data_IF_540690359529
#
_entry.id   IF_540690359529
#
_cell.length_a   1.000
_cell.length_b   1.000
_cell.length_c   1.000
_cell.angle_alpha   90.00
_cell.angle_beta   90.00
_cell.angle_gamma   90.00
#
_symmetry.space_group_name_H-M   'P 1'
#
loop_
_entity.id
_entity.type
_entity.pdbx_description
1 polymer ?
#
# COMPACT_ATOMS: atom_id res chain seq x y z
N UNK A 1 -37.95 -16.40 22.92
CA UNK A 1 -38.00 -15.30 21.70
C UNK A 1 -38.51 -15.56 20.30
N UNK A 2 -38.37 -16.85 19.71
CA UNK A 2 -38.07 -17.17 18.34
C UNK A 2 -39.83 -17.10 18.53
N UNK A 3 -40.64 -17.42 18.83
CA UNK A 3 -42.39 -17.46 19.11
C UNK A 3 -42.99 -16.15 18.74
N UNK A 4 -43.08 -15.09 19.62
CA UNK A 4 -43.27 -13.84 19.18
C UNK A 4 -42.58 -13.15 18.28
N UNK A 5 -41.45 -13.40 17.59
CA UNK A 5 -41.35 -12.88 16.06
C UNK A 5 -42.22 -13.25 15.30
N UNK A 6 -42.56 -14.39 15.04
CA UNK A 6 -43.13 -14.74 14.13
C UNK A 6 -44.62 -14.55 14.22
N UNK A 7 -45.28 -13.93 15.41
CA UNK A 7 -46.59 -13.83 15.72
C UNK A 7 -46.38 -12.06 15.17
N UNK A 8 -45.62 -11.39 15.46
CA UNK A 8 -45.50 -9.81 15.11
C UNK A 8 -46.07 -10.02 13.43
N UNK A 9 -44.84 -10.86 12.96
CA UNK A 9 -45.26 -11.12 11.66
C UNK A 9 -46.23 -11.90 10.77
N UNK A 10 -46.96 -12.71 11.59
CA UNK A 10 -48.47 -12.83 11.18
C UNK A 10 -49.81 -11.97 11.62
N UNK A 11 -49.53 -10.89 12.09
CA UNK A 11 -50.43 -9.52 12.37
C UNK A 11 -50.83 -9.15 11.26
N UNK A 12 -52.41 -9.51 10.67
CA UNK A 12 -53.01 -8.33 9.89
C UNK A 12 -53.30 -7.21 9.73
N UNK A 13 -53.15 -6.39 11.32
CA UNK A 13 -53.05 -5.31 11.57
C UNK A 13 -52.04 -4.18 11.26
N UNK A 14 -52.35 -3.20 10.66
CA UNK A 14 -51.16 -2.36 10.20
C UNK A 14 -49.96 -1.84 11.33
N UNK A 15 -50.27 -2.14 11.77
CA UNK A 15 -48.79 -2.84 13.42
C UNK A 15 -47.87 -3.34 12.78
N UNK A 16 -47.57 -4.02 11.54
CA UNK A 16 -46.48 -4.45 10.69
C UNK A 16 -45.43 -3.35 10.43
N UNK A 17 -46.22 -2.50 9.44
CA UNK A 17 -45.40 -1.55 8.76
C UNK A 17 -44.03 -0.48 9.67
N UNK A 18 -44.42 -0.42 10.73
CA UNK A 18 -42.84 0.40 11.55
C UNK A 18 -42.54 -0.85 11.18
N UNK A 19 -42.49 -1.89 11.83
CA UNK A 19 -40.87 -3.26 11.81
C UNK A 19 -40.66 -2.99 10.76
N UNK A 20 -41.09 -3.28 9.57
CA UNK A 20 -40.91 -3.49 8.23
C UNK A 20 -39.59 -2.14 8.03
N UNK A 21 -39.71 -1.15 7.89
CA UNK A 21 -39.40 0.11 7.65
C UNK A 21 -38.01 0.16 8.80
N UNK A 22 -38.29 -0.33 10.03
CA UNK A 22 -37.04 -0.66 10.79
C UNK A 22 -36.38 -1.95 10.92
N UNK A 23 -36.42 -2.37 10.40
CA UNK A 23 -35.69 -3.45 9.28
C UNK A 23 -34.62 -3.28 8.14
N UNK A 24 -35.68 -2.68 7.44
CA UNK A 24 -34.98 -1.93 6.12
C UNK A 24 -33.94 -1.16 6.31
N UNK A 25 -34.26 -0.01 7.47
CA UNK A 25 -32.83 0.77 7.90
C UNK A 25 -31.88 0.03 8.22
N UNK A 26 -31.84 -0.91 9.15
CA UNK A 26 -31.24 -1.57 9.52
C UNK A 26 -30.42 -2.04 8.52
N UNK A 27 -30.92 -2.91 7.09
CA UNK A 27 -30.41 -3.61 6.19
C UNK A 27 -29.49 -2.33 5.66
N UNK A 28 -29.79 -1.23 5.32
CA UNK A 28 -29.31 -0.20 4.90
C UNK A 28 -28.27 0.03 5.30
N UNK A 29 -27.91 0.24 6.59
CA UNK A 29 -27.00 0.40 7.58
C UNK A 29 -25.75 -0.08 7.93
N UNK A 30 -26.37 -1.64 7.66
CA UNK A 30 -25.41 -2.61 7.61
C UNK A 30 -24.34 -2.49 5.98
N UNK A 31 -25.22 -2.34 4.86
CA UNK A 31 -24.76 -2.50 3.44
C UNK A 31 -24.32 -1.11 3.31
N UNK A 32 -24.20 0.17 4.12
CA UNK A 32 -23.32 1.45 4.22
C UNK A 32 -21.58 0.73 4.69
N UNK A 33 -21.98 -0.01 5.93
CA UNK A 33 -20.60 -0.06 6.83
C UNK A 33 -19.66 -1.56 5.72
N UNK A 34 -20.60 -1.80 4.83
CA UNK A 34 -19.96 -2.99 4.22
C UNK A 34 -19.57 -2.45 2.90
N UNK A 35 -20.10 -1.18 2.24
CA UNK A 35 -19.41 -0.56 1.00
C UNK A 35 -18.39 0.21 1.80
N UNK A 36 -17.97 0.79 2.69
CA UNK A 36 -17.24 1.32 2.99
C UNK A 36 -15.68 0.78 3.79
N UNK A 37 -16.04 -0.69 4.46
CA UNK A 37 -14.66 -1.64 4.64
C UNK A 37 -14.54 -1.55 3.31
N UNK A 38 -15.28 -2.30 2.16
CA UNK A 38 -14.59 -2.59 1.13
C UNK A 38 -13.87 -1.66 0.40
N UNK A 39 -13.96 -0.24 0.31
CA UNK A 39 -13.39 1.22 -0.14
C UNK A 39 -12.31 1.48 0.54
N UNK A 40 -12.06 1.09 1.64
CA UNK A 40 -10.99 0.74 2.68
C UNK A 40 -10.10 -0.35 2.60
N UNK A 41 -10.38 -1.39 2.11
CA UNK A 41 -9.33 -2.69 1.44
C UNK A 41 -8.76 -2.15 -0.05
N UNK A 42 -9.44 -1.93 -0.57
CA UNK A 42 -9.18 -1.33 -2.19
C UNK A 42 -8.11 -0.03 -1.96
N UNK A 43 -8.45 0.61 -1.17
CA UNK A 43 -7.45 1.50 -1.28
C UNK A 43 -5.79 1.13 -0.69
N UNK A 44 -6.37 0.44 0.44
CA UNK A 44 -5.03 0.02 1.04
C UNK A 44 -4.52 -1.24 0.35
N UNK A 45 -4.64 -1.58 -0.41
CA UNK A 45 -4.51 -2.49 -1.47
C UNK A 45 -3.98 -1.83 -2.58
N UNK A 46 -4.33 -1.09 -3.05
CA UNK A 46 -3.97 -0.42 -4.24
C UNK A 46 -2.48 0.40 -3.70
N UNK A 47 -2.77 1.08 -2.90
CA UNK A 47 -1.19 1.66 -2.45
C UNK A 47 -0.29 0.62 -1.98
N UNK A 48 -0.43 -0.13 -1.20
CA UNK A 48 1.01 -1.78 -1.16
C UNK A 48 1.00 -2.11 -2.71
N UNK A 49 0.01 -2.17 -3.10
CA UNK A 49 1.09 -2.87 -4.38
C UNK A 49 1.53 -1.81 -5.29
N UNK A 50 1.27 -0.25 -5.49
CA UNK A 50 2.05 0.46 -5.56
C UNK A 50 3.36 0.90 -5.08
N UNK A 51 3.28 0.76 -3.99
CA UNK A 51 4.76 0.90 -3.19
C UNK A 51 5.56 -0.44 -3.38
N UNK A 52 4.81 -1.54 -3.57
CA UNK A 52 5.78 -2.62 -3.16
C UNK A 52 6.61 -2.36 -5.40
N UNK A 53 5.78 -1.82 -6.32
CA UNK A 53 5.91 -1.70 -7.40
C UNK A 53 7.10 -0.65 -7.67
N UNK A 54 6.86 0.20 -6.83
CA UNK A 54 8.22 1.34 -6.83
C UNK A 54 9.51 0.84 -6.16
N UNK A 55 9.32 0.21 -5.01
CA UNK A 55 10.79 -0.58 -4.09
C UNK A 55 11.25 -1.71 -5.50
N UNK A 56 10.30 -2.28 -6.32
CA UNK A 56 10.96 -3.79 -7.09
C UNK A 56 11.65 -2.65 -8.21
N UNK A 57 11.44 -1.35 -8.56
CA UNK A 57 11.97 -0.40 -9.56
C UNK A 57 13.51 -0.33 -8.91
N UNK A 58 12.82 0.44 -7.84
CA UNK A 58 14.24 0.80 -6.95
C UNK A 58 15.63 -0.33 -6.60
N UNK A 59 15.76 -1.59 -6.77
CA UNK A 59 16.07 -2.53 -6.82
C UNK A 59 16.82 -2.64 -8.05
N UNK A 60 15.76 -2.89 -8.87
CA UNK A 60 16.52 -2.88 -10.55
C UNK A 60 17.27 -1.84 -11.33
N UNK A 61 16.75 -0.37 -10.59
CA UNK A 61 17.75 0.63 -10.90
C UNK A 61 19.17 0.18 -10.21
N UNK A 62 19.42 -0.35 -8.97
CA UNK A 62 20.72 -0.67 -8.77
C UNK A 62 21.11 -1.57 -9.09
N UNK A 63 20.86 -2.87 -10.01
CA UNK A 63 21.42 -3.63 -10.86
C UNK A 63 21.38 -3.42 -12.49
N UNK A 64 20.65 -1.98 -12.85
CA UNK A 64 21.22 -1.66 -13.96
C UNK A 64 22.25 -1.20 -14.43
N UNK A 65 22.72 -0.39 -13.53
CA UNK A 65 24.01 0.24 -13.55
C UNK A 65 25.50 -0.62 -13.46
N UNK A 66 24.90 -1.98 -13.30
CA UNK A 66 25.82 -2.90 -13.11
C UNK A 66 25.83 -3.49 -14.58
N UNK A 67 24.83 -3.72 -14.86
CA UNK A 67 24.72 -4.88 -16.43
C UNK A 67 25.72 -3.77 -17.33
N UNK A 68 26.16 -3.09 -17.89
CA UNK A 68 26.66 -2.75 -19.00
C UNK A 68 28.69 -2.89 -18.78
N UNK A 69 29.24 -3.84 -17.95
CA UNK A 69 30.65 -4.36 -17.96
C UNK A 69 30.67 -5.26 -17.17
N UNK A 70 30.28 -6.25 -16.22
CA UNK A 70 29.93 -7.60 -16.05
C UNK A 70 28.81 -8.30 -15.39
N UNK A 71 28.51 -8.83 -15.75
CA UNK A 71 27.28 -9.78 -14.92
C UNK A 71 27.61 -11.11 -14.15
N UNK A 72 28.59 -11.38 -14.40
CA UNK A 72 29.34 -12.42 -13.75
C UNK A 72 30.05 -11.65 -12.13
N UNK A 73 29.56 -11.94 -11.10
CA UNK A 73 30.08 -11.95 -9.91
C UNK A 73 30.15 -10.95 -9.15
N UNK A 74 29.38 -8.89 -9.75
CA UNK A 74 29.02 -8.17 -9.16
C UNK A 74 27.51 -8.24 -8.32
N UNK A 75 27.73 -7.89 -7.61
CA UNK A 75 26.51 -7.36 -6.77
C UNK A 75 25.55 -5.82 -6.70
N UNK A 76 24.36 -5.71 -6.97
CA UNK A 76 23.86 -4.46 -7.18
C UNK A 76 24.26 -3.27 -6.08
N UNK A 77 23.90 -2.10 -6.50
CA UNK A 77 24.82 -1.04 -5.83
C UNK A 77 26.10 -0.59 -5.65
N UNK A 78 26.94 -1.70 -6.50
CA UNK A 78 28.36 -1.17 -6.98
C UNK A 78 28.68 -0.67 -8.20
N UNK A 79 29.35 0.44 -7.91
CA UNK A 79 30.04 1.28 -9.38
C UNK A 79 31.52 0.86 -9.73
N UNK A 80 32.05 0.45 -10.96
CA UNK A 80 33.57 0.78 -11.32
C UNK A 80 33.64 1.71 -10.73
N UNK A 81 35.17 2.08 -10.24
CA UNK A 81 36.09 3.08 -10.08
C UNK A 81 37.19 2.80 -10.49
N UNK A 82 38.29 3.83 -10.35
CA UNK A 82 39.74 3.56 -11.44
C UNK A 82 40.37 1.52 -11.49
N UNK A 83 40.46 1.50 -10.13
CA UNK A 83 40.73 0.27 -9.78
C UNK A 83 39.81 -1.03 -8.91
N UNK A 84 38.95 -0.31 -8.64
CA UNK A 84 38.09 -0.89 -7.57
C UNK A 84 36.63 -0.89 -8.33
N UNK A 85 35.70 -1.54 -7.22
CA UNK A 85 34.33 -1.07 -6.92
C UNK A 85 33.55 -0.02 -5.87
N UNK A 86 33.15 0.35 -5.68
CA UNK A 86 33.05 1.66 -4.28
C UNK A 86 30.95 1.10 -4.92
N UNK A 87 30.76 1.00 -3.45
CA UNK A 87 29.05 0.86 -3.28
C UNK A 87 28.84 2.51 -3.43
N UNK A 88 27.52 2.09 -4.16
CA UNK A 88 26.70 3.22 -4.75
C UNK A 88 25.77 2.81 -4.80
N UNK A 89 24.59 2.67 -3.67
CA UNK A 89 23.14 3.13 -3.59
C UNK A 89 22.25 3.76 -3.89
N UNK A 90 21.48 3.46 -5.01
CA UNK A 90 20.63 4.89 -5.65
C UNK A 90 18.81 4.03 -4.68
N UNK A 91 18.71 5.01 -3.65
CA UNK A 91 17.59 4.91 -3.19
C UNK A 91 15.94 4.97 -3.42
N UNK A 92 16.18 5.71 -5.22
CA UNK A 92 15.23 5.75 -5.74
C UNK A 92 14.44 6.84 -5.37
N UNK A 93 13.76 7.40 -6.62
CA UNK A 93 12.43 8.67 -6.26
C UNK A 93 11.55 8.10 -5.73
N UNK A 94 11.49 6.87 -4.81
CA UNK A 94 9.82 6.25 -4.90
C UNK A 94 8.47 7.35 -4.59
N UNK A 95 8.78 8.57 -3.71
CA UNK A 95 7.70 9.34 -4.02
C UNK A 95 7.13 9.67 -5.26
N UNK A 96 7.71 10.30 -6.25
CA UNK A 96 7.67 10.34 -7.43
C UNK A 96 6.89 9.33 -8.47
N UNK A 97 7.89 8.25 -7.97
CA UNK A 97 6.80 7.15 -8.87
C UNK A 97 5.67 6.79 -8.51
N UNK A 98 5.44 7.04 -7.07
CA UNK A 98 4.27 6.80 -6.85
C UNK A 98 2.92 8.03 -6.51
N UNK A 99 3.95 9.45 -6.94
CA UNK A 99 2.79 10.20 -6.96
C UNK A 99 2.64 9.95 -9.01
N UNK A 100 3.27 9.27 -9.69
CA UNK A 100 2.70 9.21 -11.13
C UNK A 100 1.99 7.68 -11.45
N UNK A 101 2.08 6.99 -10.45
CA UNK A 101 1.32 5.76 -10.24
C UNK A 101 0.17 6.25 -10.21
N UNK A 102 -0.36 6.53 -8.38
CA UNK A 102 -1.10 6.67 -8.25
C UNK A 102 -1.92 8.18 -8.63
N UNK A 103 -1.18 8.85 -9.31
CA UNK A 103 -2.22 10.40 -9.04
C UNK A 103 -1.97 11.31 -8.12
N UNK A 104 -0.88 11.12 -7.18
CA UNK A 104 -1.00 12.16 -5.93
C UNK A 104 -0.65 13.65 -6.69
N UNK A 105 -0.62 14.29 -5.58
CA UNK A 105 -0.52 15.94 -5.31
C UNK A 105 0.02 16.21 -4.36
N UNK A 106 1.30 16.57 -4.32
CA UNK A 106 2.11 17.12 -2.72
C UNK A 106 0.87 18.85 -2.17
N UNK A 107 1.00 18.17 -1.17
CA UNK A 107 0.26 19.43 -0.28
C UNK A 107 0.97 19.22 1.29
N UNK A 108 1.01 19.98 1.74
CA UNK A 108 1.76 20.81 3.08
C UNK A 108 2.61 19.20 3.57
N UNK A 109 3.45 18.32 2.86
CA UNK A 109 4.16 17.34 3.74
C UNK A 109 3.50 16.39 3.13
N UNK A 110 2.09 15.85 2.45
CA UNK A 110 1.61 14.82 2.38
C UNK A 110 1.60 14.81 0.68
N UNK A 111 1.30 13.58 0.15
CA UNK A 111 1.05 13.03 -0.92
C UNK A 111 -0.19 13.03 -1.06
N UNK A 112 -1.23 13.46 -1.43
CA UNK A 112 -2.50 13.41 -1.77
C UNK A 112 -3.08 13.06 -2.64
N UNK A 113 -4.23 11.70 -2.73
CA UNK A 113 -5.00 11.43 -3.68
C UNK A 113 -6.43 12.09 -3.46
N UNK A 114 -7.11 13.10 -4.65
CA UNK A 114 -7.96 13.65 -4.27
C UNK A 114 -9.12 12.89 -5.47
N UNK A 115 -10.25 12.97 -4.92
CA UNK A 115 -11.21 12.50 -5.84
C UNK A 115 -11.38 13.01 -7.20
N UNK A 116 -12.65 12.91 -8.11
CA UNK A 116 -13.08 13.63 -8.61
C UNK A 116 -13.91 15.17 -8.48
N UNK A 117 -14.14 14.79 -7.51
CA UNK A 117 -14.82 15.80 -7.00
C UNK A 117 -14.16 16.95 -6.17
N UNK A 118 -13.02 16.44 -5.98
CA UNK A 118 -12.22 17.48 -5.58
C UNK A 118 -12.08 17.04 -4.07
N UNK A 119 -12.27 16.05 -3.21
CA UNK A 119 -12.61 15.43 -2.23
C UNK A 119 -11.32 14.75 -1.46
N UNK A 120 -10.36 14.83 -0.53
CA UNK A 120 -9.41 13.92 -0.33
C UNK A 120 -10.16 12.28 -0.12
N UNK A 121 -9.34 11.58 -1.34
CA UNK A 121 -9.52 10.17 -0.94
C UNK A 121 -8.80 9.82 0.17
N UNK A 122 -7.41 9.69 0.07
CA UNK A 122 -6.28 9.04 1.42
C UNK A 122 -4.88 10.17 1.01
N UNK A 123 -4.11 9.97 1.58
CA UNK A 123 -2.73 10.49 2.01
C UNK A 123 -1.64 9.55 2.20
N UNK A 124 -0.55 9.77 1.65
CA UNK A 124 0.41 9.04 1.74
C UNK A 124 1.49 10.42 2.69
N UNK A 125 2.39 9.18 3.90
CA UNK A 125 3.03 10.21 4.47
C UNK A 125 4.60 9.36 4.86
N UNK A 126 5.92 9.79 5.57
CA UNK A 126 6.86 9.20 6.64
C UNK A 126 7.10 8.45 5.70
N UNK A 127 7.82 8.30 4.41
CA UNK A 127 8.36 7.67 3.81
C UNK A 127 9.53 7.02 4.55
N UNK A 128 10.27 5.96 4.89
CA UNK A 128 11.39 5.36 5.05
C UNK A 128 11.86 4.01 4.49
N UNK A 129 13.09 4.39 3.77
CA UNK A 129 13.39 3.52 2.95
C UNK A 129 14.77 2.86 3.40
N UNK A 130 15.07 1.64 3.34
CA UNK A 130 16.00 0.95 3.99
C UNK A 130 16.47 0.15 2.96
N UNK A 131 18.36 0.08 2.56
CA UNK A 131 18.48 -0.91 1.68
C UNK A 131 19.58 -1.82 2.26
N UNK A 132 20.24 -3.17 2.30
CA UNK A 132 21.14 -3.76 2.59
C UNK A 132 21.04 -4.59 1.36
N UNK A 133 22.50 -4.06 1.34
CA UNK A 133 23.32 -4.54 0.15
C UNK A 133 23.88 -5.47 0.35
N UNK A 134 24.80 -6.62 -0.64
CA UNK A 134 24.77 -7.43 -1.13
C UNK A 134 26.54 -7.72 -0.94
N UNK A 135 27.67 -8.08 -0.06
CA UNK A 135 28.64 -7.85 -0.28
C UNK A 135 29.27 -8.80 -1.56
N UNK A 136 30.33 -7.56 -2.29
CA UNK A 136 30.57 -8.18 -3.68
C UNK A 136 31.54 -8.95 -3.81
N UNK A 137 31.51 -10.07 -4.55
CA UNK A 137 31.74 -11.16 -4.80
C UNK A 137 32.53 -12.28 -3.56
N UNK A 138 31.04 -12.52 -2.82
CA UNK A 138 31.19 -13.51 -1.61
C UNK A 138 31.41 -14.82 -1.71
N UNK A 139 32.76 -14.91 -0.97
CA UNK A 139 32.93 -16.24 -0.98
C UNK A 139 32.69 -17.62 -0.75
N UNK A 140 30.96 -17.26 -0.47
CA UNK A 140 29.84 -18.62 -0.45
C UNK A 140 28.64 -17.71 -0.54
N UNK A 141 28.63 -17.61 -1.81
CA UNK A 141 27.34 -17.24 -2.57
C UNK A 141 25.83 -17.87 -2.07
N UNK A 142 25.93 -18.78 -1.88
CA UNK A 142 24.37 -19.72 -1.42
C UNK A 142 23.91 -18.65 0.18
N UNK A 143 25.09 -18.47 0.33
CA UNK A 143 24.89 -18.35 2.16
C UNK A 143 25.43 -16.25 2.73
N UNK A 144 25.32 -15.76 1.32
CA UNK A 144 25.48 -14.34 1.20
C UNK A 144 24.21 -13.62 1.76
N UNK A 145 24.64 -12.47 2.08
CA UNK A 145 23.84 -11.62 2.10
C UNK A 145 22.61 -11.12 1.18
N UNK A 146 21.86 -11.32 1.07
CA UNK A 146 21.31 -10.13 -0.35
C UNK A 146 20.99 -9.42 -0.76
N UNK A 147 21.26 -8.52 -1.51
CA UNK A 147 20.07 -7.27 -1.86
C UNK A 147 18.84 -7.41 -1.41
N UNK A 148 18.40 -6.13 -0.31
CA UNK A 148 16.96 -5.92 -0.15
C UNK A 148 16.66 -4.84 0.19
N UNK A 149 15.83 -4.03 -0.63
CA UNK A 149 15.20 -2.57 0.28
C UNK A 149 14.25 -2.91 0.48
N UNK A 150 13.46 -2.33 1.99
CA UNK A 150 12.82 -2.12 2.78
C UNK A 150 11.79 -0.64 2.71
N UNK A 151 10.35 -0.66 2.57
CA UNK A 151 10.09 0.63 2.61
C UNK A 151 9.08 0.59 3.45
N UNK A 152 8.89 1.50 4.30
CA UNK A 152 7.78 1.81 5.23
C UNK A 152 7.03 3.19 5.32
N UNK A 153 5.84 3.18 5.18
CA UNK A 153 4.90 4.10 4.43
C UNK A 153 3.58 4.52 5.16
N UNK A 154 3.15 5.66 5.65
CA UNK A 154 1.92 5.48 6.75
C UNK A 154 0.89 6.17 5.35
N UNK A 155 -0.24 4.99 5.41
CA UNK A 155 -1.36 5.54 4.89
C UNK A 155 -2.39 6.27 5.71
N UNK A 156 -3.11 7.45 5.40
CA UNK A 156 -3.86 7.97 6.07
C UNK A 156 -5.70 7.77 5.09
N UNK A 157 -6.66 7.25 5.12
CA UNK A 157 -7.53 7.31 4.84
C UNK A 157 -8.58 7.79 5.58
N UNK A 158 -9.37 8.91 4.95
CA UNK A 158 -10.59 9.16 5.66
C UNK A 158 -11.77 8.46 5.65
N UNK A 159 -13.07 8.60 6.99
CA UNK A 159 -13.68 6.89 6.95
C UNK A 159 -15.11 8.03 7.20
N UNK A 160 -16.11 7.66 6.27
CA UNK A 160 -17.35 8.11 6.84
C UNK A 160 -18.22 7.24 6.47
N UNK A 161 -19.49 7.47 7.89
CA UNK A 161 -20.40 6.20 7.83
C UNK A 161 -21.59 7.03 8.02
N UNK A 162 -22.42 6.56 7.15
CA UNK A 162 -23.78 7.29 7.44
C UNK A 162 -24.08 9.49 7.00
N UNK A 163 -23.30 9.59 6.41
CA UNK A 163 -22.95 10.77 5.82
C UNK A 163 -22.02 11.79 7.22
N UNK A 164 -21.20 11.21 7.84
CA UNK A 164 -20.55 11.30 9.11
C UNK A 164 -18.95 11.29 8.93
N UNK A 165 -18.46 12.19 9.12
CA UNK A 165 -16.88 11.96 9.18
C UNK A 165 -16.34 11.58 10.34
N UNK A 166 -15.71 10.13 10.45
CA UNK A 166 -15.21 9.76 11.51
C UNK A 166 -13.66 10.16 11.31
N UNK A 167 -12.86 9.55 12.51
CA UNK A 167 -11.74 9.66 12.31
C UNK A 167 -10.71 9.06 11.07
N UNK A 168 -9.86 9.18 10.77
CA UNK A 168 -9.37 9.04 9.19
C UNK A 168 -8.66 7.10 10.08
N UNK A 169 -8.58 6.53 9.18
CA UNK A 169 -8.15 5.31 9.37
C UNK A 169 -6.30 5.39 8.97
N UNK A 170 -5.95 5.24 9.79
CA UNK A 170 -4.17 5.29 9.72
C UNK A 170 -3.24 4.15 9.50
N UNK A 171 -2.54 3.40 8.39
CA UNK A 171 -2.29 2.26 8.68
C UNK A 171 -0.75 2.60 8.09
N UNK A 172 0.45 1.62 8.38
CA UNK A 172 1.48 2.00 8.46
C UNK A 172 1.91 0.35 7.90
N UNK A 173 2.41 0.75 6.01
CA UNK A 173 2.61 0.06 5.33
C UNK A 173 4.35 -0.34 5.56
N UNK A 174 4.53 -1.62 5.58
CA UNK A 174 5.88 -2.25 5.61
C UNK A 174 5.96 -3.30 4.79
N UNK A 175 7.00 -3.03 3.53
CA UNK A 175 7.06 -3.71 2.18
C UNK A 175 8.76 -3.88 2.06
N UNK A 176 8.87 -5.00 1.66
CA UNK A 176 10.37 -5.21 1.50
C UNK A 176 10.37 -6.19 -0.09
N UNK A 177 11.39 -5.64 -1.32
CA UNK A 177 11.98 -6.63 -2.37
C UNK A 177 13.34 -6.92 -2.14
N UNK A 178 13.60 -7.99 -2.86
CA UNK A 178 14.89 -8.22 -2.68
C UNK A 178 15.17 -9.14 -4.36
N UNK A 179 16.41 -9.04 -4.55
CA UNK A 179 16.86 -9.52 -6.01
C UNK A 179 17.11 -11.16 -5.27
N UNK A 180 16.50 -11.78 -6.70
CA UNK A 180 17.42 -13.33 -6.37
C UNK A 180 17.49 -13.37 -8.28
N UNK A 181 19.45 -14.09 -7.88
CA UNK A 181 19.65 -14.10 -9.25
C UNK A 181 19.02 -15.50 -9.65
N UNK A 182 18.80 -15.82 -11.06
CA UNK A 182 18.03 -17.18 -11.59
C UNK A 182 19.17 -16.98 -12.72
N UNK A 183 20.20 -18.30 -12.31
CA UNK A 183 20.97 -19.01 -13.58
C UNK A 183 20.26 -20.11 -13.77
#
# INVERSE_FOLDING_TARGET
>A
MKNRFKHILQSKSGESFPLIVAVALVLLLILCGITEYMRLNIIAQGVRDAVQTAIISTVNDNYDDVYHGAREGYSGGYQPNDSSFEESLDYGEIYDRLDNLLGLSRSGGYHVKYTSDGHEEYKLSGLSVEITNAPLAPSDPQNAQRFTASATIRLEVPVSFAGKLLPPMKITLKLQAGWTERF
#
